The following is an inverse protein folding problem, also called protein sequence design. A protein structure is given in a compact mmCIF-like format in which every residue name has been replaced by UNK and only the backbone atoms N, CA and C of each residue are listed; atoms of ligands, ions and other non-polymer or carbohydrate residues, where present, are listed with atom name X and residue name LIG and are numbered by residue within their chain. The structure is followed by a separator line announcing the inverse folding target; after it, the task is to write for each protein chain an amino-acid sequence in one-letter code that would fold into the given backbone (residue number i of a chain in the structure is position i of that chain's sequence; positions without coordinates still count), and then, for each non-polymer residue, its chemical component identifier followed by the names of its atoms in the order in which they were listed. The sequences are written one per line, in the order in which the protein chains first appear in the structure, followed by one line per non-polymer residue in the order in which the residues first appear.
data_IF_232413852550
#
_entry.id   IF_232413852550
#
_cell.length_a   1.000
_cell.length_b   1.000
_cell.length_c   1.000
_cell.angle_alpha   90.00
_cell.angle_beta   90.00
_cell.angle_gamma   90.00
#
_symmetry.space_group_name_H-M   'P 1'
#
loop_
_entity.id
_entity.type
_entity.pdbx_description
1 polymer ?
#
# COMPACT_ATOMS: atom_id res chain seq x y z
N UNK A 1 8.75 22.02 -7.92
CA UNK A 1 9.91 21.71 -8.19
C UNK A 1 10.94 22.35 -7.39
N UNK A 2 10.74 23.57 -6.83
CA UNK A 2 12.33 24.36 -5.94
C UNK A 2 11.83 23.44 -4.62
N UNK A 3 10.69 23.42 -4.04
CA UNK A 3 10.35 22.82 -2.76
C UNK A 3 10.67 21.41 -2.95
N UNK A 4 10.45 20.89 -3.67
CA UNK A 4 11.03 19.04 -3.42
C UNK A 4 12.45 19.11 -3.08
N UNK A 5 13.55 19.54 -4.04
CA UNK A 5 14.52 19.76 -3.46
C UNK A 5 14.90 20.61 -2.70
N UNK A 6 14.18 21.39 -1.37
CA UNK A 6 14.45 21.59 -0.16
C UNK A 6 14.28 20.71 0.44
N UNK A 7 15.46 20.21 1.39
CA UNK A 7 15.58 19.41 2.60
C UNK A 7 15.94 17.92 2.22
N UNK A 8 16.16 17.72 1.02
CA UNK A 8 16.39 16.18 0.41
C UNK A 8 15.10 15.63 0.45
N UNK A 9 13.65 16.48 0.49
CA UNK A 9 12.43 15.53 0.33
C UNK A 9 12.09 14.79 -0.49
N UNK A 10 13.00 15.05 -1.69
CA UNK A 10 13.10 13.93 -3.05
C UNK A 10 13.56 12.72 -2.42
N UNK A 11 14.25 12.48 -1.58
CA UNK A 11 15.47 10.89 -1.22
C UNK A 11 13.94 10.35 0.08
N UNK A 12 13.31 11.18 0.49
CA UNK A 12 12.40 10.52 1.76
C UNK A 12 10.85 9.86 0.36
N UNK A 13 10.73 10.51 -0.80
CA UNK A 13 10.13 10.20 -1.41
C UNK A 13 10.34 8.77 -2.44
N UNK A 14 11.94 8.97 -3.02
CA UNK A 14 11.99 7.71 -3.59
C UNK A 14 12.42 6.87 -2.63
N UNK A 15 12.64 6.61 -1.47
CA UNK A 15 12.81 5.61 -0.73
C UNK A 15 11.40 4.94 -0.24
N UNK A 16 10.39 6.03 -0.08
CA UNK A 16 8.62 5.23 0.24
C UNK A 16 8.74 4.85 -0.88
N UNK A 17 8.93 5.07 -1.89
CA UNK A 17 8.52 4.42 -3.69
C UNK A 17 9.17 2.96 -4.21
N UNK A 18 10.11 3.57 -3.39
CA UNK A 18 11.10 1.90 -3.50
C UNK A 18 11.71 1.48 -5.21
N UNK A 19 11.69 0.17 -5.71
CA UNK A 19 12.06 -0.08 -6.67
C UNK A 19 10.65 -0.19 -7.42
N UNK A 20 9.50 0.18 -7.45
CA UNK A 20 8.47 0.27 -8.42
C UNK A 20 8.85 0.56 -9.46
N UNK A 21 8.29 -0.02 -10.80
CA UNK A 21 8.27 0.62 -12.08
C UNK A 21 7.73 1.68 -12.46
N UNK A 22 7.66 2.88 -13.13
CA UNK A 22 6.70 3.81 -13.14
C UNK A 22 5.93 2.96 -14.42
N UNK A 23 4.56 4.20 -14.09
CA UNK A 23 3.65 4.12 -14.85
C UNK A 23 3.84 5.02 -15.81
N UNK A 24 3.80 4.47 -17.75
CA UNK A 24 4.01 5.05 -18.62
C UNK A 24 2.00 5.32 -18.91
N UNK A 25 2.07 6.63 -19.20
CA UNK A 25 0.96 7.48 -19.32
C UNK A 25 0.46 6.91 -20.90
N UNK A 26 -0.39 6.79 -22.23
CA UNK A 26 -0.60 6.98 -23.24
C UNK A 26 -0.98 8.29 -23.90
N UNK A 27 -0.29 8.79 -24.93
CA UNK A 27 -0.50 10.10 -25.04
C UNK A 27 -1.79 10.73 -25.13
N UNK A 28 -3.01 10.12 -24.88
CA UNK A 28 -4.03 10.80 -24.78
C UNK A 28 -4.03 11.58 -23.20
N UNK A 29 -3.51 10.53 -22.53
CA UNK A 29 -3.45 10.82 -21.09
C UNK A 29 -2.69 11.60 -20.64
N UNK A 30 -1.73 11.88 -21.59
CA UNK A 30 -0.74 13.25 -21.65
C UNK A 30 -0.75 14.62 -21.89
N UNK A 31 -2.01 14.61 -23.12
CA UNK A 31 -2.67 15.59 -23.34
C UNK A 31 -3.68 16.27 -22.21
N UNK A 32 -4.55 14.62 -21.98
CA UNK A 32 -5.30 15.64 -21.01
C UNK A 32 -4.97 16.10 -19.53
N UNK A 33 -4.12 15.60 -19.37
CA UNK A 33 -3.58 16.38 -18.00
C UNK A 33 -2.69 17.89 -18.19
N UNK A 34 -1.84 18.30 -19.67
CA UNK A 34 -1.91 19.03 -20.20
C UNK A 34 -2.10 20.21 -20.17
N UNK A 35 -3.35 19.93 -20.89
CA UNK A 35 -4.71 20.63 -20.95
C UNK A 35 -5.73 20.84 -19.94
N UNK A 36 -5.59 20.61 -19.53
CA UNK A 36 -6.67 20.38 -18.23
C UNK A 36 -6.26 20.29 -16.54
N UNK A 37 -4.92 20.11 -16.34
CA UNK A 37 -4.60 19.97 -15.04
C UNK A 37 -5.07 18.76 -14.41
N UNK A 38 -5.83 17.91 -14.64
CA UNK A 38 -6.05 16.75 -13.97
C UNK A 38 -7.70 15.88 -15.14
N UNK A 39 -7.39 14.65 -14.90
CA UNK A 39 -8.35 13.67 -15.41
C UNK A 39 -9.65 13.98 -15.78
N UNK A 40 -10.64 15.16 -16.91
CA UNK A 40 -11.46 15.20 -16.78
C UNK A 40 -12.77 14.49 -17.57
N UNK A 41 -12.32 13.29 -18.47
CA UNK A 41 -12.75 11.76 -19.01
C UNK A 41 -12.94 11.04 -18.03
N UNK A 42 -12.18 11.27 -16.43
CA UNK A 42 -12.42 10.32 -15.61
C UNK A 42 -13.80 10.05 -14.79
N UNK A 43 -14.46 8.93 -15.01
CA UNK A 43 -16.18 8.62 -14.40
C UNK A 43 -16.47 9.38 -13.08
N UNK A 44 -15.10 8.46 -12.37
CA UNK A 44 -15.19 9.19 -10.80
C UNK A 44 -14.91 10.55 -10.80
N UNK A 45 -14.24 11.44 -11.28
CA UNK A 45 -14.03 12.87 -11.26
C UNK A 45 -15.41 13.29 -11.76
N UNK A 46 -16.26 12.95 -13.08
CA UNK A 46 -17.25 13.20 -13.67
C UNK A 46 -18.36 13.39 -12.13
N UNK A 47 -18.33 11.94 -12.00
CA UNK A 47 -19.52 11.94 -10.20
C UNK A 47 -19.49 12.81 -9.50
N UNK A 48 -17.74 13.19 -8.88
CA UNK A 48 -17.35 14.58 -8.10
C UNK A 48 -18.35 15.56 -8.33
N UNK A 49 -17.49 15.59 -9.53
CA UNK A 49 -18.27 16.61 -10.47
C UNK A 49 -20.16 17.34 -10.20
N UNK A 50 -20.76 15.97 -10.61
CA UNK A 50 -21.89 15.92 -10.55
C UNK A 50 -22.54 16.14 -9.14
N UNK A 51 -22.00 15.34 -8.19
CA UNK A 51 -22.10 15.64 -6.82
C UNK A 51 -22.22 17.04 -6.11
N UNK A 52 -20.95 18.09 -6.40
CA UNK A 52 -20.80 19.34 -5.94
C UNK A 52 -22.06 20.19 -6.69
N UNK A 53 -22.42 20.08 -8.05
CA UNK A 53 -23.31 20.56 -8.76
C UNK A 53 -25.13 20.45 -8.06
N UNK A 54 -25.17 19.32 -8.33
CA UNK A 54 -26.52 19.21 -7.95
C UNK A 54 -26.74 18.78 -6.66
N UNK A 55 -25.96 18.29 -5.68
CA UNK A 55 -26.75 17.95 -4.17
C UNK A 55 -25.83 18.88 -3.21
N UNK A 56 -24.14 19.69 -3.41
CA UNK A 56 -24.23 21.13 -2.41
C UNK A 56 -24.79 22.29 -2.89
N UNK A 57 -25.08 22.36 -4.42
CA UNK A 57 -25.24 24.11 -5.65
C UNK A 57 -24.59 24.29 -5.73
N UNK A 58 -23.57 24.02 -6.07
CA UNK A 58 -22.58 24.70 -6.26
C UNK A 58 -21.95 25.11 -7.72
N UNK A 59 -21.67 26.46 -8.15
CA UNK A 59 -21.71 26.90 -9.17
C UNK A 59 -20.37 25.92 -10.10
N UNK A 60 -20.66 26.06 -11.35
CA UNK A 60 -20.42 25.24 -12.46
C UNK A 60 -18.62 25.55 -12.11
N UNK A 61 -18.72 26.83 -12.42
CA UNK A 61 -17.15 27.73 -12.42
C UNK A 61 -16.00 27.52 -11.08
N UNK A 62 -17.09 27.59 -10.02
CA UNK A 62 -16.49 27.31 -9.02
C UNK A 62 -16.14 25.79 -8.60
N UNK A 63 -16.55 24.66 -9.07
CA UNK A 63 -16.78 23.69 -9.03
C UNK A 63 -15.48 23.15 -10.19
N UNK A 64 -15.29 23.76 -11.52
CA UNK A 64 -14.20 23.60 -11.90
C UNK A 64 -12.45 23.97 -11.83
N UNK A 65 -12.78 24.85 -10.69
CA UNK A 65 -11.52 25.48 -10.04
C UNK A 65 -11.23 24.66 -8.69
N UNK A 66 -12.31 24.31 -8.07
CA UNK A 66 -11.81 22.79 -7.00
C UNK A 66 -11.09 21.44 -7.62
N UNK A 67 -11.96 21.05 -8.71
CA UNK A 67 -11.62 20.07 -9.16
C UNK A 67 -9.89 19.55 -9.21
N UNK A 68 -9.20 20.42 -10.06
CA UNK A 68 -7.82 19.99 -9.98
C UNK A 68 -6.89 20.50 -8.93
N UNK A 69 -7.34 20.93 -7.81
CA UNK A 69 -7.05 21.20 -6.53
C UNK A 69 -6.99 19.84 -5.30
N UNK A 70 -8.31 19.56 -5.37
CA UNK A 70 -8.99 18.25 -4.88
C UNK A 70 -7.72 17.07 -5.55
N UNK A 71 -7.98 16.85 -7.17
CA UNK A 71 -6.86 16.12 -7.66
C UNK A 71 -5.73 16.18 -7.48
N UNK A 72 -4.69 17.11 -7.03
CA UNK A 72 -3.64 17.54 -6.76
C UNK A 72 -3.30 16.48 -5.52
N UNK A 73 -3.95 17.16 -4.63
CA UNK A 73 -3.91 16.18 -2.99
C UNK A 73 -4.45 15.33 -2.57
N UNK A 74 -5.27 14.32 -3.93
CA UNK A 74 -5.49 13.40 -3.96
C UNK A 74 -4.45 12.07 -4.14
N UNK A 75 -3.68 12.87 -5.17
CA UNK A 75 -2.71 12.15 -6.24
C UNK A 75 -1.73 12.09 -5.18
N UNK A 76 -0.81 13.27 -4.32
CA UNK A 76 0.25 13.41 -3.49
C UNK A 76 -0.06 12.64 -2.01
N UNK A 77 -1.63 11.88 -2.12
CA UNK A 77 -1.51 10.99 -1.00
C UNK A 77 -2.19 11.13 0.08
N UNK A 78 -2.81 12.64 0.23
CA UNK A 78 -3.36 13.41 1.26
C UNK A 78 -4.85 13.08 1.86
N UNK A 79 -4.54 12.68 3.21
CA UNK A 79 -5.76 12.59 3.97
C UNK A 79 -7.49 13.03 3.28
N UNK A 80 -8.28 12.30 3.46
CA UNK A 80 -9.57 12.86 3.44
C UNK A 80 -9.66 14.02 4.61
N UNK A 81 -9.37 14.25 5.64
CA UNK A 81 -9.67 15.68 6.33
C UNK A 81 -8.74 16.85 5.75
N UNK A 82 -7.73 16.77 5.12
CA UNK A 82 -7.35 17.84 4.60
C UNK A 82 -8.12 18.55 3.31
N UNK A 83 -9.05 17.42 2.33
CA UNK A 83 -9.89 17.77 1.62
C UNK A 83 -11.26 18.05 2.83
N UNK A 84 -11.34 17.87 3.10
CA UNK A 84 -12.56 18.23 4.06
C UNK A 84 -12.27 20.21 4.73
N UNK A 85 -11.17 19.82 5.43
CA UNK A 85 -10.78 21.41 5.85
C UNK A 85 -10.73 21.93 4.78
N UNK A 86 -10.47 21.89 3.48
CA UNK A 86 -10.09 22.22 2.18
C UNK A 86 -11.70 23.69 2.15
N UNK A 87 -12.96 22.17 1.79
CA UNK A 87 -14.22 22.64 1.78
C UNK A 87 -14.96 23.65 2.60
N UNK A 88 -14.38 23.20 4.11
CA UNK A 88 -14.85 24.31 5.10
C UNK A 88 -14.31 25.41 5.10
N UNK A 89 -12.72 25.24 5.12
CA UNK A 89 -12.10 26.93 4.46
C UNK A 89 -12.85 27.86 3.38
N UNK A 90 -13.43 27.18 2.56
CA UNK A 90 -14.12 27.73 1.84
C UNK A 90 -15.82 28.10 1.74
N UNK A 91 -16.46 27.66 3.35
CA UNK A 91 -17.69 27.62 3.16
C UNK A 91 -18.76 26.81 3.05
N UNK A 92 -17.83 25.60 2.18
CA UNK A 92 -19.05 24.56 1.27
C UNK A 92 -19.48 23.73 2.88
N UNK A 93 -20.62 23.31 3.20
CA UNK A 93 -21.16 22.51 3.98
C UNK A 93 -22.17 21.55 3.61
N UNK A 94 -22.26 20.20 3.86
CA UNK A 94 -22.97 19.34 3.36
C UNK A 94 -24.29 19.39 3.82
N UNK A 95 -25.21 19.03 3.21
CA UNK A 95 -26.68 19.80 3.63
C UNK A 95 -27.37 18.52 4.15
N UNK A 96 -26.98 17.30 4.84
CA UNK A 96 -27.47 15.90 5.04
C UNK A 96 -26.15 15.50 5.63
N UNK A 97 -26.38 14.28 7.20
CA UNK A 97 -24.95 13.07 6.71
C UNK A 97 -25.14 12.29 5.39
N UNK A 98 -26.06 12.26 4.85
CA UNK A 98 -26.41 11.61 3.81
C UNK A 98 -25.63 11.56 2.35
N UNK A 99 -25.57 13.54 2.12
CA UNK A 99 -24.66 13.95 1.53
C UNK A 99 -23.24 13.63 1.44
N UNK A 100 -23.31 13.60 3.18
CA UNK A 100 -21.78 13.93 3.55
C UNK A 100 -21.07 12.30 3.44
N UNK A 101 -21.96 11.21 3.88
CA UNK A 101 -21.75 9.80 3.68
C UNK A 101 -21.70 9.57 2.01
N UNK A 102 -22.39 9.89 1.37
CA UNK A 102 -22.28 9.84 -0.60
C UNK A 102 -20.68 10.72 -0.91
N UNK A 103 -20.56 11.72 -0.42
CA UNK A 103 -19.40 12.60 -0.62
C UNK A 103 -17.73 10.98 -0.28
N UNK A 104 -17.71 11.04 1.14
CA UNK A 104 -17.10 9.82 1.42
C UNK A 104 -16.78 8.92 0.86
N UNK A 105 -17.89 8.26 -0.46
CA UNK A 105 -17.61 7.16 -0.80
C UNK A 105 -16.84 7.27 -1.99
N UNK A 106 -17.60 8.87 -2.65
CA UNK A 106 -16.64 8.78 -3.47
C UNK A 106 -15.30 9.66 -3.94
N UNK A 107 -15.25 9.97 -2.67
CA UNK A 107 -13.23 10.25 -2.32
C UNK A 107 -12.75 9.08 -2.14
N UNK A 108 -13.95 7.91 -1.96
CA UNK A 108 -13.07 6.23 -1.50
C UNK A 108 -12.70 5.93 -2.91
N UNK A 109 -13.65 5.79 -3.77
CA UNK A 109 -13.71 5.54 -5.22
C UNK A 109 -12.83 6.43 -5.86
N UNK A 110 -12.42 7.81 -5.85
CA UNK A 110 -11.20 8.87 -6.51
C UNK A 110 -10.10 8.38 -6.10
N UNK A 111 -10.02 8.04 -4.71
CA UNK A 111 -8.39 7.70 -3.98
C UNK A 111 -8.25 5.96 -5.02
N UNK A 112 -9.11 5.15 -4.91
CA UNK A 112 -8.51 3.85 -5.45
C UNK A 112 -8.18 3.68 -7.12
N UNK A 113 -8.91 5.10 -7.72
CA UNK A 113 -8.54 5.19 -9.31
C UNK A 113 -7.37 6.21 -9.97
N UNK A 114 -7.38 7.24 -8.72
CA UNK A 114 -6.22 7.81 -9.11
C UNK A 114 -4.53 7.70 -8.82
N UNK A 115 -3.43 8.46 -10.18
CA UNK A 115 -2.46 8.01 -10.58
C UNK A 115 -1.55 8.69 -9.14
N UNK A 116 -0.95 7.44 -8.11
CA UNK A 116 -0.04 8.42 -6.85
C UNK A 116 1.08 8.55 -7.25
N UNK A 117 1.68 9.12 -6.52
CA UNK A 117 2.85 9.71 -6.65
C UNK A 117 3.80 8.70 -5.59
N UNK A 118 3.26 8.51 -4.56
CA UNK A 118 3.83 7.41 -4.24
C UNK A 118 3.88 6.08 -4.65
N UNK A 119 2.95 5.84 -5.49
CA UNK A 119 3.05 4.30 -6.38
C UNK A 119 3.59 4.65 -7.71
N UNK A 120 4.13 5.75 -7.89
CA UNK A 120 5.13 6.29 -9.31
C UNK A 120 4.07 6.17 -10.21
N UNK A 121 2.78 6.67 -10.17
CA UNK A 121 2.10 6.98 -11.59
C UNK A 121 1.01 5.08 -11.22
N UNK A 122 0.69 4.60 -10.67
CA UNK A 122 -0.06 3.88 -10.47
C UNK A 122 -1.02 4.12 -9.53
N UNK A 123 -2.31 3.93 -10.18
CA UNK A 123 -3.62 3.47 -8.84
C UNK A 123 -3.39 2.72 -7.81
N UNK A 124 -4.21 3.15 -6.69
CA UNK A 124 -3.65 1.48 -5.69
C UNK A 124 -5.11 0.46 -6.33
N UNK A 125 -5.85 0.22 -7.02
CA UNK A 125 -6.50 -0.33 -7.32
C UNK A 125 -5.78 -0.98 -8.82
N UNK A 126 -4.81 -0.61 -9.55
CA UNK A 126 -3.88 -1.15 -10.31
C UNK A 126 -2.71 -2.01 -9.50
N UNK A 127 -2.07 -1.33 -8.26
CA UNK A 127 -1.26 -1.91 -7.15
C UNK A 127 -1.76 -3.08 -7.07
N UNK A 128 -2.90 -2.94 -6.64
CA UNK A 128 -3.01 -4.31 -5.89
C UNK A 128 -3.01 -5.42 -7.15
N UNK A 129 -4.00 -5.00 -7.79
CA UNK A 129 -4.23 -6.39 -9.04
C UNK A 129 -2.50 -6.73 -9.43
N UNK A 130 -1.74 -5.88 -9.20
CA UNK A 130 -0.28 -6.94 -9.70
C UNK A 130 0.38 -7.19 -8.02
N UNK A 131 -0.11 -6.95 -7.24
CA UNK A 131 0.21 -8.04 -6.25
C UNK A 131 -0.05 -9.31 -6.39
N UNK A 132 1.36 -10.26 -5.91
CA UNK A 132 1.56 -12.07 -6.21
C UNK A 132 0.14 -12.48 -5.24
N UNK A 133 -0.40 -13.17 -6.68
CA UNK A 133 -1.73 -13.52 -5.37
C UNK A 133 -1.25 -15.34 -5.58
N UNK A 134 -1.74 -15.85 -4.51
CA UNK A 134 -1.23 -16.96 -3.72
C UNK A 134 -2.55 -18.06 -4.64
N UNK A 135 -2.12 -19.37 -4.58
CA UNK A 135 -2.62 -20.22 -5.22
C UNK A 135 -4.27 -20.50 -4.74
N UNK A 136 -4.89 -20.09 -5.34
CA UNK A 136 -6.42 -20.26 -5.71
C UNK A 136 -6.82 -18.66 -5.33
N UNK A 137 -5.59 -17.68 -5.34
CA UNK A 137 -6.55 -16.61 -5.82
C UNK A 137 -6.96 -15.55 -4.50
N UNK A 138 -6.19 -16.27 -3.09
CA UNK A 138 -6.60 -15.79 -1.62
C UNK A 138 -4.88 -14.64 -1.41
N UNK A 139 -5.62 -13.56 -1.06
CA UNK A 139 -4.51 -12.21 -0.79
C UNK A 139 -3.83 -13.55 -0.24
N UNK A 140 -2.36 -12.37 -0.30
CA UNK A 140 -1.19 -13.46 0.58
C UNK A 140 -1.61 -13.31 1.97
N UNK A 141 -1.36 -13.69 2.83
CA UNK A 141 -1.44 -14.20 4.35
C UNK A 141 -0.54 -13.92 5.07
N UNK A 142 -0.26 -12.79 6.00
CA UNK A 142 1.19 -13.32 6.94
C UNK A 142 1.21 -14.32 7.64
N UNK A 143 1.50 -15.50 7.83
CA UNK A 143 1.13 -16.41 9.28
C UNK A 143 2.19 -16.16 10.39
N UNK A 144 1.82 -15.54 11.45
CA UNK A 144 2.17 -15.34 12.83
C UNK A 144 3.21 -16.51 13.25
N UNK A 145 4.17 -16.10 13.52
CA UNK A 145 5.47 -17.44 14.13
C UNK A 145 5.56 -18.34 12.90
N UNK A 146 6.04 -17.84 12.33
CA UNK A 146 6.78 -18.47 10.27
C UNK A 146 7.89 -17.59 10.11
N UNK A 147 8.52 -18.05 10.14
CA UNK A 147 9.56 -17.79 9.48
C UNK A 147 9.70 -16.41 8.52
N UNK A 148 8.81 -16.35 7.59
CA UNK A 148 8.18 -15.65 6.64
C UNK A 148 8.18 -13.99 7.73
N UNK A 149 6.85 -14.59 8.39
CA UNK A 149 6.71 -13.08 9.65
C UNK A 149 8.08 -12.68 10.69
N UNK A 150 8.61 -13.61 10.79
CA UNK A 150 9.98 -13.25 11.39
C UNK A 150 10.79 -12.35 10.27
N UNK A 151 10.98 -12.94 9.15
CA UNK A 151 12.03 -11.78 8.31
C UNK A 151 10.97 -10.40 8.41
N UNK A 152 9.94 -10.49 8.01
CA UNK A 152 9.39 -9.14 7.45
C UNK A 152 9.14 -8.04 8.97
N UNK A 153 9.00 -8.97 9.98
CA UNK A 153 9.15 -7.84 11.66
C UNK A 153 10.67 -7.53 11.52
N UNK A 154 11.98 -7.99 11.32
CA UNK A 154 13.20 -7.95 11.15
C UNK A 154 13.47 -7.04 10.31
N UNK A 155 12.84 -6.99 9.19
CA UNK A 155 13.09 -5.83 7.90
C UNK A 155 12.70 -4.62 8.55
N UNK A 156 11.45 -4.51 9.03
CA UNK A 156 10.86 -3.26 9.69
C UNK A 156 11.32 -2.88 11.56
N UNK A 157 12.29 -3.54 11.99
CA UNK A 157 12.28 -3.64 13.55
C UNK A 157 12.62 -2.33 13.85
N UNK A 158 13.39 -1.55 12.91
CA UNK A 158 14.22 -0.44 13.02
C UNK A 158 12.96 1.17 13.27
N UNK A 159 12.26 0.96 12.47
CA UNK A 159 11.17 1.67 12.53
C UNK A 159 9.72 1.02 13.61
N UNK A 160 9.86 -0.28 13.90
CA UNK A 160 8.79 -0.26 15.23
C UNK A 160 9.67 0.05 16.12
N UNK A 161 10.89 -0.13 16.41
CA UNK A 161 11.50 0.69 17.66
C UNK A 161 12.03 2.03 17.65
N UNK A 162 11.36 2.66 16.51
CA UNK A 162 11.13 4.36 16.48
C UNK A 162 9.91 4.78 17.35
N UNK A 163 9.17 3.86 16.75
CA UNK A 163 7.38 3.92 17.36
C UNK A 163 7.26 3.01 18.92
N UNK A 164 8.59 3.03 19.93
CA UNK A 164 8.67 2.45 21.01
C UNK A 164 8.45 0.75 21.08
N UNK A 165 7.79 0.05 20.29
CA UNK A 165 8.43 -1.31 19.70
C UNK A 165 9.31 -1.79 19.65
N UNK A 166 9.39 -3.02 20.89
CA UNK A 166 10.77 -4.05 20.39
C UNK A 166 10.31 -5.08 19.81
N UNK A 167 11.14 -5.43 18.68
CA UNK A 167 11.01 -7.06 18.03
C UNK A 167 11.57 -7.66 18.61
N UNK A 168 11.10 -8.98 19.33
CA UNK A 168 11.83 -10.11 19.71
C UNK A 168 11.96 -11.01 18.23
N UNK A 169 12.43 -11.76 17.49
CA UNK A 169 12.71 -13.11 16.63
C UNK A 169 12.83 -14.53 17.12
N UNK A 170 12.96 -14.39 18.58
CA UNK A 170 13.60 -15.46 18.97
C UNK A 170 12.94 -16.27 19.84
N UNK A 171 12.03 -15.74 20.49
CA UNK A 171 11.21 -16.21 22.03
C UNK A 171 10.30 -17.24 20.98
N UNK A 172 10.30 -17.68 19.82
CA UNK A 172 8.98 -18.76 19.89
C UNK A 172 9.95 -19.46 18.93
N UNK A 173 11.85 -19.07 18.26
CA UNK A 173 12.07 -19.92 17.38
C UNK A 173 12.96 -21.03 18.37
N UNK A 174 12.96 -22.06 17.38
CA UNK A 174 13.64 -23.11 17.79
C UNK A 174 15.02 -23.45 16.61
N UNK A 175 16.02 -23.49 17.57
CA UNK A 175 17.18 -23.78 16.63
C UNK A 175 17.51 -25.44 16.03
N UNK A 176 17.21 -25.84 14.76
CA UNK A 176 17.58 -27.22 14.46
C UNK A 176 18.63 -27.31 13.95
N UNK A 177 19.27 -28.05 14.14
CA UNK A 177 20.09 -28.43 12.94
C UNK A 177 19.98 -29.27 11.83
N UNK A 178 20.42 -28.44 10.49
CA UNK A 178 20.00 -28.41 9.47
C UNK A 178 21.09 -29.64 8.73
N UNK A 179 20.91 -30.62 7.56
CA UNK A 179 21.93 -31.35 6.86
C UNK A 179 21.66 -30.75 5.49
N UNK A 180 22.06 -29.95 4.89
CA UNK A 180 22.30 -30.11 3.26
C UNK A 180 23.02 -30.43 2.77
N UNK A 181 22.27 -30.99 1.47
CA UNK A 181 23.49 -32.19 0.35
C UNK A 181 23.16 -31.16 -1.00
N UNK A 182 24.01 -29.84 -0.84
CA UNK A 182 23.84 -28.57 -1.90
C UNK A 182 24.38 -29.76 -3.59
N UNK A 183 25.19 -30.69 -3.08
CA UNK A 183 25.70 -31.08 -4.52
C UNK A 183 24.84 -32.34 -4.98
N UNK A 184 24.00 -32.42 -3.96
CA UNK A 184 23.01 -34.10 -4.03
C UNK A 184 23.50 -35.22 -3.46
N UNK A 185 23.18 -36.17 -3.46
CA UNK A 185 23.56 -37.79 -2.08
C UNK A 185 24.93 -37.96 -2.46
N UNK A 186 25.48 -37.40 -3.62
CA UNK A 186 26.97 -37.87 -3.90
C UNK A 186 27.94 -36.87 -3.33
N UNK A 187 27.11 -35.70 -2.99
CA UNK A 187 28.48 -34.43 -2.02
C UNK A 187 28.70 -34.65 -1.10
N UNK A 188 29.21 -33.73 -0.24
CA UNK A 188 29.31 -33.43 0.74
C UNK A 188 28.61 -33.05 1.58
N UNK A 189 27.73 -33.58 2.66
CA UNK A 189 27.24 -33.45 3.52
C UNK A 189 27.53 -31.80 4.42
N UNK A 190 26.40 -31.01 3.98
CA UNK A 190 27.36 -29.55 5.11
C UNK A 190 26.13 -29.36 6.69
N UNK A 191 26.64 -29.63 7.69
CA UNK A 191 25.95 -29.45 8.65
C UNK A 191 25.49 -28.11 8.76
N UNK A 192 24.48 -27.33 9.52
CA UNK A 192 24.07 -25.90 9.46
C UNK A 192 23.85 -25.42 10.50
N UNK A 193 23.21 -24.56 11.44
CA UNK A 193 22.39 -24.36 12.56
C UNK A 193 21.06 -23.59 11.33
N UNK A 194 19.52 -23.77 11.64
CA UNK A 194 18.81 -22.44 11.28
C UNK A 194 17.78 -22.78 12.17
N UNK A 195 17.06 -21.83 12.22
CA UNK A 195 15.93 -20.84 13.27
C UNK A 195 14.65 -21.85 12.70
N UNK A 196 14.07 -22.27 13.58
CA UNK A 196 12.19 -22.84 13.08
C UNK A 196 11.38 -21.89 13.66
N UNK A 197 10.28 -21.85 13.05
CA UNK A 197 9.36 -21.24 13.88
C UNK A 197 8.19 -22.30 14.13
N UNK A 198 7.45 -21.73 14.88
CA UNK A 198 5.94 -22.83 15.11
C UNK A 198 5.04 -23.21 14.38
N UNK A 199 4.37 -22.32 13.22
CA UNK A 199 3.86 -22.53 12.35
C UNK A 199 4.81 -23.09 10.60
N UNK A 200 6.01 -22.87 10.94
CA UNK A 200 6.89 -23.68 9.48
C UNK A 200 6.39 -25.21 9.35
N UNK A 201 6.81 -25.13 7.86
CA UNK A 201 6.77 -26.29 7.55
C UNK A 201 7.50 -27.18 8.27
N UNK A 202 7.09 -28.32 8.90
CA UNK A 202 8.38 -29.30 9.31
C UNK A 202 9.00 -29.79 8.67
N UNK A 203 10.64 -29.53 9.20
CA UNK A 203 12.10 -29.98 8.04
C UNK A 203 11.85 -31.29 8.00
N UNK A 204 11.28 -32.59 8.92
CA UNK A 204 11.28 -33.74 8.01
C UNK A 204 10.52 -34.33 7.66
N UNK A 205 9.98 -33.31 6.39
CA UNK A 205 9.05 -33.41 4.96
C UNK A 205 7.84 -34.07 5.87
N UNK A 206 7.25 -34.26 6.79
CA UNK A 206 5.87 -34.81 6.95
C UNK A 206 4.70 -33.64 6.76
N UNK A 207 4.84 -32.45 6.02
CA UNK A 207 4.13 -31.47 5.63
C UNK A 207 2.80 -31.00 6.98
N UNK A 208 3.50 -31.76 8.20
CA UNK A 208 2.72 -30.79 8.89
C UNK A 208 3.70 -29.40 9.78
N UNK A 209 2.79 -28.52 9.95
CA UNK A 209 3.69 -27.85 10.95
C UNK A 209 4.21 -28.15 12.19
N UNK A 210 5.95 -27.12 12.77
CA UNK A 210 6.25 -28.05 13.18
C UNK A 210 5.92 -27.99 14.60
N UNK A 211 5.30 -27.01 15.22
CA UNK A 211 4.62 -27.14 16.52
C UNK A 211 3.91 -28.24 16.55
N UNK A 212 3.00 -28.82 15.65
CA UNK A 212 2.17 -30.05 15.61
C UNK A 212 3.46 -31.50 15.22
N UNK A 213 4.37 -31.34 15.12
CA UNK A 213 5.34 -32.63 14.86
C UNK A 213 6.51 -32.59 15.57
N UNK A 214 7.85 -32.56 14.99
CA UNK A 214 9.08 -32.55 15.61
C UNK A 214 9.20 -31.07 17.05
N UNK A 215 8.25 -30.46 16.79
CA UNK A 215 7.86 -29.41 17.57
C UNK A 215 6.99 -29.10 18.72
N UNK A 216 6.33 -30.56 18.91
CA UNK A 216 5.10 -30.92 19.36
C UNK A 216 6.22 -30.69 21.27
N UNK A 217 5.56 -29.84 21.66
CA UNK A 217 5.78 -29.78 23.34
C UNK A 217 4.37 -30.43 23.80
N UNK A 218 5.08 -31.72 24.76
CA UNK A 218 3.97 -32.22 25.78
C UNK A 218 3.43 -31.17 26.89
#
# INVERSE_FOLDING_TARGET
MKETLRDKLYLSIEASQGEKKFYIPDPDEIVEYTENGYPVSDPYYSRLKTFFVEELDMDLDEVEEYMPVIWNRVSMGNPLADIMEMLDGQGIVFPSEKAMRKFVSLMTDINNHTRMLSNRGWTPNEMLRQMPTAPGGRKPTIVPMSSEAARMLGEAADELKKRGFGVDLDNHADEITTMSMPDGISGKTVVGKKKVYPNDPCPCGSGKKYKKCCGRKN
#
